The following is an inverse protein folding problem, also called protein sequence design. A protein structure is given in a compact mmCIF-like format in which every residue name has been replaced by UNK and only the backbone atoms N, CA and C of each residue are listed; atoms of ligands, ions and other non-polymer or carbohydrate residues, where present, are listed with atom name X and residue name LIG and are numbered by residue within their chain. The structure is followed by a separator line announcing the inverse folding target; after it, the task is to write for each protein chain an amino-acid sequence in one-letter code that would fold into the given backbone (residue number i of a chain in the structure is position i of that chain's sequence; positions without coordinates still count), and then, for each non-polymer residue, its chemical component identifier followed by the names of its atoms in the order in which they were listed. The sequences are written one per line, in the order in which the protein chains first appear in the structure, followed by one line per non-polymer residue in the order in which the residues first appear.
data_IF_135530204236
#
_entry.id   IF_135530204236
#
_cell.length_a   1.000
_cell.length_b   1.000
_cell.length_c   1.000
_cell.angle_alpha   90.00
_cell.angle_beta   90.00
_cell.angle_gamma   90.00
#
_symmetry.space_group_name_H-M   'P 1'
#
loop_
_entity.id
_entity.type
_entity.pdbx_description
1 polymer ?
#
# COMPACT_ATOMS: atom_id res chain seq x y z
N UNK A 1 11.26 15.70 -27.39
CA UNK A 1 10.02 16.58 -26.61
C UNK A 1 8.84 15.96 -26.79
N UNK A 2 8.60 14.83 -25.87
CA UNK A 2 6.63 14.13 -26.40
C UNK A 2 5.72 14.97 -26.14
N UNK A 3 5.29 14.85 -27.50
CA UNK A 3 4.12 15.97 -27.69
C UNK A 3 3.29 15.24 -27.19
N UNK A 4 2.22 15.85 -26.25
CA UNK A 4 1.20 15.64 -24.96
C UNK A 4 -0.19 15.00 -25.71
N UNK A 5 -0.15 15.26 -26.58
CA UNK A 5 -1.86 15.07 -27.47
C UNK A 5 -1.72 13.44 -27.89
N UNK A 6 -0.70 12.43 -27.57
CA UNK A 6 -0.38 11.29 -28.36
C UNK A 6 -0.69 10.12 -26.99
N UNK A 7 -1.01 10.62 -25.63
CA UNK A 7 -0.41 9.82 -24.62
C UNK A 7 -2.38 9.23 -24.39
N UNK A 8 -2.19 8.13 -24.72
CA UNK A 8 -3.95 7.22 -24.35
C UNK A 8 -3.95 7.10 -23.00
N UNK A 9 -5.12 7.91 -22.90
CA UNK A 9 -5.60 7.86 -21.72
C UNK A 9 -6.61 7.14 -21.37
N UNK A 10 -6.91 6.07 -20.72
CA UNK A 10 -7.88 5.36 -20.51
C UNK A 10 -8.46 5.11 -18.76
N UNK A 11 -9.55 5.75 -18.97
CA UNK A 11 -10.07 5.44 -18.06
C UNK A 11 -11.15 4.70 -17.39
N UNK A 12 -10.48 3.34 -16.60
CA UNK A 12 -11.81 2.69 -15.97
C UNK A 12 -12.13 2.76 -14.95
N UNK A 13 -13.65 2.21 -15.31
CA UNK A 13 -14.44 2.36 -13.62
C UNK A 13 -14.48 0.78 -13.66
N UNK A 14 -13.84 0.46 -12.15
CA UNK A 14 -13.62 -0.59 -11.05
C UNK A 14 -14.99 -1.10 -10.84
N UNK A 15 -15.72 -0.12 -10.88
CA UNK A 15 -16.73 -0.81 -9.93
C UNK A 15 -17.65 -2.04 -11.76
N UNK A 16 -17.15 -1.83 -12.22
CA UNK A 16 -17.77 -2.63 -13.50
C UNK A 16 -17.03 -3.94 -14.17
N UNK A 17 -15.86 -3.75 -12.94
CA UNK A 17 -14.71 -5.13 -13.60
C UNK A 17 -15.69 -6.44 -13.16
N UNK A 18 -16.25 -7.21 -13.82
CA UNK A 18 -16.17 -8.51 -13.40
C UNK A 18 -15.20 -9.19 -13.17
N UNK A 19 -15.45 -8.99 -12.09
CA UNK A 19 -13.57 -10.02 -11.18
C UNK A 19 -14.46 -11.15 -10.28
N UNK A 20 -14.31 -12.12 -10.52
CA UNK A 20 -14.08 -13.19 -9.79
C UNK A 20 -13.59 -12.80 -7.67
N UNK A 21 -12.70 -12.42 -7.95
CA UNK A 21 -11.97 -11.91 -6.93
C UNK A 21 -12.89 -10.82 -5.61
N UNK A 22 -13.53 -10.04 -6.96
CA UNK A 22 -14.68 -9.17 -6.12
C UNK A 22 -16.43 -9.74 -5.88
N UNK A 23 -16.51 -10.89 -6.72
CA UNK A 23 -17.64 -11.67 -6.05
C UNK A 23 -17.50 -12.03 -4.52
N UNK A 24 -16.39 -12.45 -3.81
CA UNK A 24 -16.22 -13.35 -2.70
C UNK A 24 -16.39 -12.20 -1.46
N UNK A 25 -17.24 -11.14 -1.78
CA UNK A 25 -17.77 -10.25 -0.88
C UNK A 25 -16.28 -9.45 -0.16
N UNK A 26 -15.42 -9.44 0.53
CA UNK A 26 -14.43 -9.76 1.28
C UNK A 26 -13.57 -8.14 1.01
N UNK A 27 -13.53 -7.83 -0.53
CA UNK A 27 -12.35 -6.71 -0.41
C UNK A 27 -13.15 -5.77 -1.28
N UNK A 28 -14.17 -4.67 -0.50
CA UNK A 28 -14.50 -3.27 -1.55
C UNK A 28 -13.38 -2.05 -1.49
N UNK A 29 -13.79 -1.80 -2.47
CA UNK A 29 -12.73 -0.78 -3.74
C UNK A 29 -12.54 0.23 -2.49
N UNK A 30 -12.11 0.64 -1.85
CA UNK A 30 -11.59 1.88 -1.03
C UNK A 30 -10.29 2.40 -1.96
N UNK A 31 -10.13 3.92 -1.56
CA UNK A 31 -9.57 4.55 -1.35
C UNK A 31 -8.32 4.06 -0.23
N UNK A 32 -7.29 4.61 -0.80
CA UNK A 32 -6.07 4.80 0.23
C UNK A 32 -6.44 5.69 1.39
N UNK A 33 -5.96 4.90 2.82
CA UNK A 33 -6.27 5.76 4.21
C UNK A 33 -5.17 6.26 4.66
N UNK A 34 -5.12 7.94 4.73
CA UNK A 34 -3.90 8.51 5.75
C UNK A 34 -4.08 8.55 7.10
N UNK A 35 -3.48 8.19 7.49
CA UNK A 35 -3.24 8.75 9.08
C UNK A 35 -2.16 9.25 9.85
N UNK A 36 -2.12 10.55 10.14
CA UNK A 36 -2.02 11.15 11.42
C UNK A 36 -1.05 10.21 12.43
N UNK A 37 -0.09 10.16 12.67
CA UNK A 37 0.72 9.65 13.32
C UNK A 37 1.46 10.62 14.50
N UNK A 38 1.76 10.53 15.81
CA UNK A 38 1.97 11.40 16.66
C UNK A 38 3.23 10.48 17.54
N UNK A 39 4.56 10.50 17.69
CA UNK A 39 5.45 9.90 18.10
C UNK A 39 6.11 11.32 19.51
N UNK A 40 6.29 10.60 20.91
CA UNK A 40 6.96 11.29 21.22
C UNK A 40 8.49 11.43 21.18
N UNK A 41 9.14 12.41 21.04
CA UNK A 41 10.65 12.80 20.84
C UNK A 41 11.49 12.19 21.52
N UNK A 42 12.41 11.13 21.01
CA UNK A 42 12.98 10.84 22.60
C UNK A 42 14.21 11.91 22.42
N UNK A 43 14.63 12.44 21.22
CA UNK A 43 16.22 13.34 20.94
C UNK A 43 16.24 14.27 21.93
N UNK A 44 14.95 14.95 21.88
CA UNK A 44 15.05 16.14 23.30
C UNK A 44 13.97 15.80 24.02
N UNK A 45 14.63 14.95 25.34
CA UNK A 45 13.00 15.04 26.43
C UNK A 45 12.83 16.34 26.96
N UNK A 46 13.54 17.37 26.87
CA UNK A 46 13.16 18.50 27.79
C UNK A 46 11.69 19.83 27.67
N UNK A 47 11.42 19.05 26.40
CA UNK A 47 10.41 19.55 25.99
C UNK A 47 9.58 18.31 25.40
N UNK A 48 8.29 18.20 25.67
CA UNK A 48 7.59 17.45 25.22
C UNK A 48 6.81 17.58 24.07
N UNK A 49 7.57 17.53 23.11
CA UNK A 49 7.58 17.99 21.16
C UNK A 49 7.03 16.60 21.16
N UNK A 50 5.40 16.25 20.36
CA UNK A 50 5.35 15.30 19.67
C UNK A 50 5.70 15.74 18.15
N UNK A 51 6.07 14.81 17.33
CA UNK A 51 6.56 14.56 16.00
C UNK A 51 5.05 14.04 15.60
N UNK A 52 4.69 14.88 14.21
CA UNK A 52 3.41 14.42 13.58
C UNK A 52 3.89 13.81 12.29
N UNK A 53 3.73 12.76 11.79
CA UNK A 53 3.80 12.41 10.53
C UNK A 53 2.33 11.84 9.28
N UNK A 54 2.28 11.84 8.27
CA UNK A 54 1.25 11.93 7.62
C UNK A 54 1.93 10.10 6.85
N UNK A 55 0.89 9.50 7.00
CA UNK A 55 1.81 8.01 6.27
C UNK A 55 -0.02 7.60 5.72
N UNK A 56 0.18 6.90 4.23
CA UNK A 56 -0.67 6.00 3.58
C UNK A 56 -0.07 4.78 3.26
N UNK A 57 -1.44 3.97 3.61
CA UNK A 57 -1.12 2.51 3.30
C UNK A 57 -1.41 2.38 2.11
N UNK A 58 -1.20 0.85 1.45
CA UNK A 58 -2.20 0.55 0.33
C UNK A 58 -3.31 0.19 0.49
N UNK A 59 -4.64 0.63 -0.11
CA UNK A 59 -6.13 0.40 0.05
C UNK A 59 -6.38 -1.02 -0.51
N UNK A 60 -7.26 -1.55 0.01
CA UNK A 60 -7.90 -3.01 -0.80
C UNK A 60 -7.80 -2.86 -1.99
N UNK A 61 -7.84 -2.00 -2.65
CA UNK A 61 -7.83 -1.67 -4.55
C UNK A 61 -6.23 -2.18 -5.21
N UNK A 62 -5.32 -1.54 -4.14
CA UNK A 62 -3.62 -1.79 -4.51
C UNK A 62 -3.51 -3.75 -4.71
N UNK A 63 -4.38 -4.02 -3.72
CA UNK A 63 -4.35 -5.76 -3.55
C UNK A 63 -5.09 -6.56 -4.89
N UNK A 64 -5.96 -5.59 -5.75
CA UNK A 64 -6.44 -6.12 -6.31
C UNK A 64 -5.91 -6.17 -8.06
N UNK A 65 -4.95 -4.94 -8.05
CA UNK A 65 -4.18 -4.73 -9.33
C UNK A 65 -3.74 -5.74 -10.45
N UNK A 66 -3.50 -6.98 -9.30
CA UNK A 66 -2.98 -8.05 -10.45
C UNK A 66 -4.02 -8.95 -11.15
N UNK A 67 -5.28 -8.54 -10.29
CA UNK A 67 -6.34 -9.23 -10.66
C UNK A 67 -7.12 -8.74 -12.13
N UNK A 68 -7.26 -6.95 -11.64
CA UNK A 68 -7.83 -6.10 -12.39
C UNK A 68 -6.52 -6.52 -13.93
N UNK A 69 -5.06 -6.21 -13.89
CA UNK A 69 -4.59 -6.03 -14.94
C UNK A 69 -3.74 -7.64 -15.34
N UNK A 70 -4.51 -8.77 -15.30
CA UNK A 70 -4.25 -10.01 -14.96
C UNK A 70 -2.78 -10.38 -15.98
N UNK A 71 -3.16 -9.64 -17.15
CA UNK A 71 -1.91 -9.36 -18.50
C UNK A 71 -1.13 -9.13 -18.55
N UNK A 72 -0.74 -8.01 -17.49
CA UNK A 72 0.45 -7.40 -17.45
C UNK A 72 1.51 -7.48 -16.49
N UNK A 73 2.61 -6.91 -16.32
CA UNK A 73 3.90 -7.53 -15.44
C UNK A 73 4.44 -6.74 -14.89
N UNK A 74 4.12 -5.41 -15.19
CA UNK A 74 4.28 -4.59 -13.71
C UNK A 74 3.46 -3.36 -14.29
N UNK A 75 3.26 -2.81 -13.28
CA UNK A 75 2.50 -1.18 -13.36
C UNK A 75 3.63 -0.14 -12.36
N UNK A 76 3.45 1.04 -12.53
CA UNK A 76 3.28 2.35 -12.13
C UNK A 76 2.36 3.01 -11.27
N UNK A 77 2.49 2.97 -9.65
CA UNK A 77 1.33 3.41 -9.13
C UNK A 77 1.44 5.01 -8.35
N UNK A 78 0.54 5.40 -8.87
CA UNK A 78 0.86 7.21 -8.56
C UNK A 78 -0.23 7.11 -7.92
N UNK A 79 -0.47 7.79 -6.72
CA UNK A 79 -1.82 8.62 -5.71
C UNK A 79 -2.29 9.59 -6.91
N UNK A 80 -2.88 10.47 -6.63
CA UNK A 80 -3.61 11.53 -7.42
C UNK A 80 -3.49 12.95 -7.13
N UNK A 81 -2.45 12.72 -6.00
CA UNK A 81 -1.92 14.07 -5.66
C UNK A 81 -0.54 14.40 -6.25
N UNK A 82 -0.15 13.29 -7.45
CA UNK A 82 1.53 13.30 -7.59
C UNK A 82 1.66 14.14 -9.04
N UNK A 83 2.56 14.88 -8.82
CA UNK A 83 2.81 15.76 -9.99
C UNK A 83 4.32 14.87 -10.28
N UNK A 84 4.43 14.63 -11.77
CA UNK A 84 5.14 14.06 -12.63
C UNK A 84 5.84 15.03 -13.35
N UNK A 85 7.34 15.53 -13.01
CA UNK A 85 8.03 16.34 -13.15
C UNK A 85 9.31 16.07 -14.69
N UNK A 86 9.49 14.52 -14.34
CA UNK A 86 10.79 14.13 -15.49
C UNK A 86 9.87 12.34 -16.21
N UNK A 87 10.77 12.15 -16.94
CA UNK A 87 10.15 10.83 -17.72
C UNK A 87 10.66 9.81 -16.96
N UNK A 88 9.38 9.04 -16.68
CA UNK A 88 9.15 7.53 -15.96
C UNK A 88 9.92 6.61 -16.32
N UNK A 89 10.52 6.76 -17.62
CA UNK A 89 11.44 5.35 -18.21
C UNK A 89 12.41 4.55 -16.78
N UNK A 90 13.24 5.59 -16.01
CA UNK A 90 14.23 6.02 -15.26
C UNK A 90 13.30 4.64 -14.23
N UNK A 91 12.33 4.87 -14.09
CA UNK A 91 11.30 4.19 -12.35
C UNK A 91 10.69 2.84 -13.12
N UNK A 92 10.74 2.92 -14.54
CA UNK A 92 10.04 1.98 -15.22
C UNK A 92 10.98 0.72 -15.31
N UNK A 93 12.35 1.01 -16.09
CA UNK A 93 13.40 0.25 -16.45
C UNK A 93 14.41 -0.27 -14.71
N UNK A 94 13.85 0.45 -13.69
CA UNK A 94 14.10 -0.08 -12.27
C UNK A 94 14.12 -1.91 -12.65
N UNK A 95 15.76 -2.53 -11.85
CA UNK A 95 15.54 -3.83 -11.69
C UNK A 95 15.42 -4.09 -10.09
N UNK A 96 14.19 -4.58 -9.90
CA UNK A 96 13.60 -4.95 -8.99
C UNK A 96 14.38 -6.26 -8.58
N UNK A 97 14.88 -7.40 -9.19
CA UNK A 97 15.36 -8.37 -8.94
C UNK A 97 13.61 -9.24 -8.12
N UNK A 98 13.72 -9.80 -7.27
CA UNK A 98 12.80 -10.76 -6.63
C UNK A 98 12.10 -9.96 -5.37
N UNK A 99 12.31 -8.35 -5.60
CA UNK A 99 11.20 -7.57 -4.90
C UNK A 99 9.93 -7.87 -5.64
N UNK A 100 8.54 -7.74 -4.78
CA UNK A 100 6.75 -7.54 -5.52
C UNK A 100 7.26 -5.93 -5.75
N UNK A 101 7.50 -4.66 -4.99
CA UNK A 101 7.32 -3.49 -4.64
C UNK A 101 8.51 -2.49 -5.00
N UNK A 102 8.39 -1.58 -5.37
CA UNK A 102 9.72 -0.62 -5.08
C UNK A 102 8.95 0.39 -5.16
N UNK A 103 9.45 1.01 -4.02
CA UNK A 103 8.81 2.30 -2.68
C UNK A 103 9.96 3.47 -2.54
N UNK A 104 9.46 4.30 -1.90
CA UNK A 104 10.47 5.48 -1.53
C UNK A 104 10.69 5.12 0.00
N UNK A 105 11.55 5.24 0.57
CA UNK A 105 11.63 4.60 1.93
C UNK A 105 11.38 5.93 2.94
N UNK A 106 10.68 6.23 3.57
CA UNK A 106 10.20 7.02 4.54
C UNK A 106 10.83 6.58 6.24
N UNK A 107 11.78 7.08 6.64
CA UNK A 107 12.72 6.32 7.80
C UNK A 107 11.99 7.38 9.46
N UNK A 108 11.49 8.25 8.96
CA UNK A 108 10.33 9.24 9.39
C UNK A 108 10.05 8.70 10.76
N UNK A 109 9.16 7.60 10.42
CA UNK A 109 8.56 6.24 10.99
C UNK A 109 8.90 5.20 10.58
N UNK A 110 9.25 4.66 12.33
CA UNK A 110 10.19 2.89 12.01
C UNK A 110 8.78 2.06 12.52
N UNK A 111 8.59 0.73 11.96
CA UNK A 111 7.70 -0.09 12.26
C UNK A 111 7.26 -0.64 13.36
N UNK A 112 9.09 -0.25 14.05
CA UNK A 112 8.65 -0.91 15.58
C UNK A 112 8.00 0.23 16.25
N UNK A 113 7.48 1.69 15.98
CA UNK A 113 7.02 2.12 16.48
C UNK A 113 5.49 2.00 16.12
N UNK A 114 5.26 1.30 15.03
CA UNK A 114 3.94 0.73 14.68
C UNK A 114 3.54 -0.52 14.99
N UNK A 115 4.51 -1.27 15.98
CA UNK A 115 4.03 -2.64 16.52
C UNK A 115 2.89 -2.91 17.30
N UNK A 116 1.84 -1.91 17.67
CA UNK A 116 0.68 -2.17 18.38
C UNK A 116 -0.35 -2.36 17.31
N UNK A 117 -0.12 -1.56 16.06
CA UNK A 117 -0.90 -2.21 14.44
C UNK A 117 -0.51 -3.13 14.18
N UNK A 118 0.62 -3.40 13.60
CA UNK A 118 1.08 -4.27 13.10
C UNK A 118 1.76 -5.80 13.64
N UNK A 119 1.47 -5.99 15.05
CA UNK A 119 1.80 -6.97 15.75
C UNK A 119 3.04 -6.56 15.90
N UNK A 120 4.14 -7.84 16.58
CA UNK A 120 5.32 -7.65 16.69
C UNK A 120 6.15 -8.97 15.97
N UNK A 121 5.78 -9.54 14.86
CA UNK A 121 5.99 -10.69 14.13
C UNK A 121 6.46 -10.18 12.62
N UNK A 122 7.45 -10.62 12.08
CA UNK A 122 7.49 -10.54 10.75
C UNK A 122 8.52 -9.18 10.16
N UNK A 123 8.63 -7.90 10.81
CA UNK A 123 9.82 -7.14 10.86
C UNK A 123 10.83 -6.91 12.25
N UNK A 124 11.70 -6.01 11.46
CA UNK A 124 12.48 -5.20 12.10
C UNK A 124 12.35 -4.55 12.79
N UNK A 125 12.22 -3.77 14.44
CA UNK A 125 11.51 -2.95 15.01
C UNK A 125 12.69 -1.42 14.33
N UNK A 126 13.64 -1.62 13.92
CA UNK A 126 14.54 -0.37 13.13
C UNK A 126 14.22 -0.08 11.61
N UNK A 127 13.26 -0.90 10.66
CA UNK A 127 12.88 -0.96 9.64
C UNK A 127 12.59 0.41 9.07
N UNK A 128 12.81 0.90 8.20
CA UNK A 128 11.84 2.05 7.76
C UNK A 128 10.42 2.11 7.35
N UNK A 129 9.58 2.71 7.26
CA UNK A 129 8.09 2.50 6.75
C UNK A 129 8.52 2.72 5.23
N UNK A 130 7.78 2.38 4.21
CA UNK A 130 7.65 3.29 3.12
C UNK A 130 6.08 3.84 2.85
N UNK A 131 5.78 4.30 1.95
CA UNK A 131 4.53 5.12 1.92
C UNK A 131 4.02 4.46 0.32
N UNK A 132 3.02 4.62 -0.18
CA UNK A 132 1.78 4.21 -1.48
C UNK A 132 1.66 4.75 -2.21
N UNK A 133 2.15 6.26 -2.11
CA UNK A 133 1.96 7.37 -3.04
C UNK A 133 2.67 6.91 -4.20
N UNK A 134 3.29 6.43 -4.25
CA UNK A 134 4.63 6.25 -5.62
C UNK A 134 5.44 4.25 -5.56
N UNK A 135 4.71 3.86 -6.47
CA UNK A 135 5.23 2.27 -6.09
C UNK A 135 5.14 1.94 -7.45
N UNK A 136 6.54 1.04 -8.02
CA UNK A 136 6.37 0.68 -8.82
C UNK A 136 6.06 -1.49 -8.35
N UNK A 137 5.52 -1.97 -9.04
CA UNK A 137 4.89 -2.96 -8.71
C UNK A 137 4.92 -4.19 -9.88
N UNK A 138 5.75 -5.37 -9.22
CA UNK A 138 5.93 -6.45 -9.85
C UNK A 138 5.16 -7.15 -9.92
N UNK A 139 3.48 -7.62 -10.73
CA UNK A 139 2.36 -8.51 -10.77
C UNK A 139 2.67 -9.47 -10.98
N UNK A 140 4.20 -9.52 -11.50
CA UNK A 140 4.39 -11.41 -11.42
C UNK A 140 4.77 -11.79 -9.94
N UNK A 141 5.56 -11.15 -9.83
CA UNK A 141 6.33 -11.84 -8.49
C UNK A 141 5.05 -11.52 -7.82
N UNK A 142 4.05 -10.42 -7.28
CA UNK A 142 3.16 -10.15 -6.45
C UNK A 142 2.04 -11.55 -6.65
N UNK A 143 1.49 -11.97 -7.93
CA UNK A 143 1.11 -13.54 -7.87
C UNK A 143 1.60 -14.46 -7.38
N UNK A 144 2.66 -14.77 -7.57
CA UNK A 144 3.83 -15.98 -7.53
C UNK A 144 3.61 -16.21 -5.73
N UNK A 145 3.99 -14.94 -5.05
CA UNK A 145 3.91 -14.88 -3.54
C UNK A 145 2.84 -15.05 -3.19
N UNK A 146 1.62 -14.91 -4.26
CA UNK A 146 0.07 -14.93 -3.66
C UNK A 146 -0.08 -14.04 -2.15
N UNK A 147 0.16 -12.60 -2.98
CA UNK A 147 -0.19 -11.63 -1.68
C UNK A 147 -0.93 -10.99 -1.98
N UNK A 148 -2.07 -11.36 -2.98
CA UNK A 148 -3.48 -10.66 -2.76
C UNK A 148 -4.40 -11.84 -1.49
N UNK A 149 -4.07 -12.82 -2.05
CA UNK A 149 -4.84 -14.60 -0.86
C UNK A 149 -4.29 -14.24 0.50
N UNK A 150 -2.82 -13.89 0.27
CA UNK A 150 -2.81 -13.72 1.84
C UNK A 150 -3.07 -12.67 2.30
N UNK A 151 -3.09 -11.51 1.96
CA UNK A 151 -3.64 -10.06 2.40
C UNK A 151 -5.28 -10.47 3.02
N UNK A 152 -6.40 -11.13 2.01
CA UNK A 152 -7.95 -11.34 1.84
C UNK A 152 -7.82 -12.24 3.11
N UNK A 153 -6.49 -13.57 3.77
CA UNK A 153 -7.09 -13.77 4.20
C UNK A 153 -6.64 -12.79 6.11
N UNK A 154 -5.64 -12.22 6.01
CA UNK A 154 -5.09 -11.39 7.23
C UNK A 154 -6.62 -10.33 7.71
N UNK A 155 -7.25 -9.80 6.65
CA UNK A 155 -8.27 -9.33 6.65
C UNK A 155 -9.96 -9.88 7.41
N UNK A 156 -9.98 -10.76 7.05
CA UNK A 156 -10.82 -11.40 7.51
C UNK A 156 -10.78 -12.24 9.44
N UNK A 157 -9.21 -12.66 9.09
CA UNK A 157 -8.68 -12.96 10.58
C UNK A 157 -9.34 -11.35 11.81
N UNK A 158 -8.59 -10.09 11.21
CA UNK A 158 -8.77 -8.91 12.09
C UNK A 158 -10.47 -8.54 12.02
N UNK A 159 -11.17 -9.13 10.61
CA UNK A 159 -12.77 -8.61 11.29
C UNK A 159 -13.21 -9.37 12.08
N UNK A 160 -12.66 -11.11 12.19
CA UNK A 160 -13.54 -12.06 13.12
C UNK A 160 -13.26 -11.42 14.57
N UNK A 161 -11.63 -10.37 14.61
CA UNK A 161 -11.17 -10.82 16.08
C UNK A 161 -11.89 -9.61 16.37
N UNK A 162 -12.12 -8.47 15.87
CA UNK A 162 -12.79 -7.26 16.26
C UNK A 162 -14.54 -7.89 16.48
N UNK A 163 -14.95 -9.15 15.96
CA UNK A 163 -16.65 -9.63 16.00
C UNK A 163 -16.67 -10.28 17.17
N UNK A 164 -15.60 -11.06 17.66
CA UNK A 164 -15.59 -11.55 18.88
C UNK A 164 -15.34 -10.81 20.00
N UNK A 165 -14.55 -9.79 19.96
CA UNK A 165 -14.21 -8.52 21.01
C UNK A 165 -15.71 -7.81 21.45
N UNK A 166 -16.58 -7.36 20.26
CA UNK A 166 -17.49 -7.01 20.16
C UNK A 166 -19.01 -7.85 20.75
N UNK A 167 -18.71 -8.85 20.66
CA UNK A 167 -19.61 -10.13 21.54
C UNK A 167 -18.89 -10.58 22.89
N UNK A 168 -17.76 -10.22 23.44
CA UNK A 168 -17.16 -10.55 24.76
C UNK A 168 -17.98 -9.18 25.63
N UNK A 169 -18.18 -7.89 25.20
CA UNK A 169 -18.94 -7.13 25.91
C UNK A 169 -20.58 -6.64 25.68
N UNK A 170 -21.17 -8.33 25.15
CA UNK A 170 -22.55 -7.98 25.46
C UNK A 170 -23.03 -9.54 25.74
#
# INVERSE_FOLDING_TARGET
MNNYGEAAVQVLNVEHLEMDSLKDNQLQLSLPEEFRVSFRNNDNPSMGQFRTEYVSIFSHSHYLLPDIFRKLKKVIVLDDDVVIQQDLSALWNLDMGDKVNGAVQFCSVRLGQLKSYLGEKGFSHNSCAWMSGLNIINLVRWREFGITQTYKRLIKEVEMSNWAELNALV
#
